data_IF_042015277265
#
_entry.id   IF_042015277265
#
_cell.length_a   1.000
_cell.length_b   1.000
_cell.length_c   1.000
_cell.angle_alpha   90.00
_cell.angle_beta   90.00
_cell.angle_gamma   90.00
#
_symmetry.space_group_name_H-M   'P 1'
#
loop_
_entity.id
_entity.type
_entity.pdbx_description
1 polymer ?
#
# COMPACT_ATOMS: atom_id res chain seq x y z
N UNK A 1 -10.71 7.35 23.05
CA UNK A 1 -10.63 7.42 21.45
C UNK A 1 -11.70 7.02 20.51
N UNK A 2 -12.74 5.70 21.01
CA UNK A 2 -13.80 5.59 20.49
C UNK A 2 -14.84 6.62 20.40
N UNK A 3 -15.13 7.64 20.93
CA UNK A 3 -15.64 8.64 20.33
C UNK A 3 -15.06 9.82 19.45
N UNK A 4 -13.33 9.53 19.07
CA UNK A 4 -12.85 9.73 17.91
C UNK A 4 -13.40 9.05 16.46
N UNK A 5 -13.01 7.59 16.67
CA UNK A 5 -13.32 6.49 15.55
C UNK A 5 -14.82 6.63 15.24
N UNK A 6 -15.86 6.99 16.28
CA UNK A 6 -16.71 7.39 15.87
C UNK A 6 -17.47 8.40 14.95
N UNK A 7 -17.22 9.30 15.55
CA UNK A 7 -17.04 10.44 14.99
C UNK A 7 -16.60 10.55 13.40
N UNK A 8 -15.10 10.03 12.96
CA UNK A 8 -14.54 9.75 11.67
C UNK A 8 -15.36 8.84 10.88
N UNK A 9 -16.21 7.73 11.03
CA UNK A 9 -17.03 7.49 10.24
C UNK A 9 -18.42 8.60 9.86
N UNK A 10 -18.44 9.43 10.90
CA UNK A 10 -19.82 10.43 10.83
C UNK A 10 -19.13 11.21 9.57
N UNK A 11 -18.09 11.21 9.27
CA UNK A 11 -17.33 12.17 7.84
C UNK A 11 -17.68 11.33 6.59
N UNK A 12 -17.90 10.39 7.03
CA UNK A 12 -17.80 9.33 5.35
C UNK A 12 -19.33 9.68 5.15
N UNK A 13 -20.36 9.73 5.39
CA UNK A 13 -21.77 10.49 5.16
C UNK A 13 -21.65 11.55 4.29
N UNK A 14 -20.51 12.85 4.92
CA UNK A 14 -20.52 13.73 4.41
C UNK A 14 -20.47 13.72 2.83
N UNK A 15 -19.47 12.51 2.29
CA UNK A 15 -19.35 12.52 1.00
C UNK A 15 -19.40 12.09 0.27
N UNK A 16 -20.50 10.78 0.62
CA UNK A 16 -21.59 10.54 0.21
C UNK A 16 -22.77 11.08 -0.31
N UNK A 17 -23.18 12.14 0.53
CA UNK A 17 -24.09 12.81 0.57
C UNK A 17 -23.89 14.15 -0.56
N UNK A 18 -23.23 14.27 -0.79
CA UNK A 18 -22.34 15.54 -1.26
C UNK A 18 -22.56 14.98 -3.25
N UNK A 19 -21.88 13.74 -3.22
CA UNK A 19 -21.95 13.06 -4.51
C UNK A 19 -23.42 12.67 -4.91
N UNK A 20 -23.88 12.89 -3.55
CA UNK A 20 -25.82 12.68 -4.35
C UNK A 20 -26.62 13.85 -4.49
N UNK A 21 -25.87 14.70 -4.09
CA UNK A 21 -26.58 16.13 -4.13
C UNK A 21 -25.62 16.90 -5.53
N UNK A 22 -25.11 16.48 -5.76
CA UNK A 22 -24.49 17.07 -6.85
C UNK A 22 -25.92 17.15 -8.08
N UNK A 23 -26.09 15.67 -8.61
CA UNK A 23 -27.35 15.80 -9.39
C UNK A 23 -26.70 15.69 -11.09
N UNK A 24 -25.51 15.01 -10.98
CA UNK A 24 -24.63 14.11 -12.26
C UNK A 24 -24.65 13.08 -12.08
N UNK A 25 -24.26 12.12 -12.64
CA UNK A 25 -23.90 10.41 -12.76
C UNK A 25 -22.28 10.64 -12.38
N UNK A 26 -21.68 11.44 -12.81
CA UNK A 26 -19.85 11.03 -12.49
C UNK A 26 -19.42 12.11 -11.60
N UNK A 27 -19.88 12.74 -10.83
CA UNK A 27 -20.10 13.25 -9.55
C UNK A 27 -20.67 12.19 -8.47
N UNK A 28 -21.29 11.23 -8.92
CA UNK A 28 -21.74 10.43 -8.00
C UNK A 28 -21.10 9.01 -7.76
N UNK A 29 -20.36 8.91 -8.92
CA UNK A 29 -19.42 7.78 -9.16
C UNK A 29 -18.09 8.24 -8.87
N UNK A 30 -17.70 9.21 -8.63
CA UNK A 30 -16.52 9.97 -8.03
C UNK A 30 -16.73 9.88 -6.03
N UNK A 31 -17.84 10.82 -5.31
CA UNK A 31 -18.22 10.32 -4.07
C UNK A 31 -18.23 9.01 -3.46
N UNK A 32 -19.10 8.41 -4.42
CA UNK A 32 -18.58 6.14 -3.83
C UNK A 32 -18.00 5.74 -4.18
N UNK A 33 -16.81 5.74 -4.92
CA UNK A 33 -15.38 5.53 -5.48
C UNK A 33 -14.53 6.07 -4.01
N UNK A 34 -14.79 7.46 -3.32
CA UNK A 34 -13.72 8.20 -2.12
C UNK A 34 -14.48 7.35 -0.86
N UNK A 35 -15.93 7.42 -0.88
CA UNK A 35 -16.53 6.68 0.25
C UNK A 35 -15.69 5.01 1.07
N UNK A 36 -16.39 4.50 -0.48
CA UNK A 36 -15.70 3.42 -0.69
C UNK A 36 -14.23 2.88 -0.17
N UNK A 37 -13.17 4.27 -0.27
CA UNK A 37 -11.62 4.15 -0.14
C UNK A 37 -11.97 4.56 1.38
N UNK A 38 -12.25 5.53 2.05
CA UNK A 38 -12.15 5.92 3.36
C UNK A 38 -12.41 5.03 4.15
N UNK A 39 -13.83 4.31 4.02
CA UNK A 39 -14.61 2.94 4.88
C UNK A 39 -13.09 2.01 4.96
N UNK A 40 -12.68 1.69 3.66
CA UNK A 40 -11.88 0.35 3.93
C UNK A 40 -10.35 0.76 4.49
N UNK A 41 -9.73 2.33 4.48
CA UNK A 41 -8.69 2.87 5.26
C UNK A 41 -8.92 2.98 6.53
N UNK A 42 -10.10 3.46 7.01
CA UNK A 42 -10.60 3.72 8.61
C UNK A 42 -10.65 2.28 9.49
N UNK A 43 -10.95 1.20 8.60
CA UNK A 43 -10.76 0.04 9.01
C UNK A 43 -9.68 -0.92 9.51
N UNK A 44 -8.80 -0.16 8.63
CA UNK A 44 -7.06 -1.22 8.43
C UNK A 44 -6.96 0.05 9.42
N UNK A 45 -6.97 1.42 9.27
CA UNK A 45 -6.67 1.98 10.69
C UNK A 45 -6.82 1.69 12.39
N UNK A 46 -8.30 1.69 11.87
CA UNK A 46 -8.71 1.20 13.73
C UNK A 46 -7.97 -0.15 14.05
N UNK A 47 -8.17 -1.48 12.89
CA UNK A 47 -7.16 -2.47 13.47
C UNK A 47 -5.99 -2.03 13.82
N UNK A 48 -5.11 -1.33 13.10
CA UNK A 48 -4.12 -0.31 13.63
C UNK A 48 -3.57 0.05 14.99
N UNK A 49 -4.75 0.25 15.62
CA UNK A 49 -4.83 1.26 16.74
C UNK A 49 -4.89 0.10 18.14
N UNK A 50 -5.86 -1.06 17.65
CA UNK A 50 -5.96 -2.29 18.81
C UNK A 50 -4.50 -2.33 19.33
N UNK A 51 -3.39 -2.77 18.93
CA UNK A 51 -2.08 -2.82 19.15
C UNK A 51 -1.80 -1.95 20.38
N UNK A 52 -1.71 -0.67 20.02
CA UNK A 52 -1.61 0.74 20.97
C UNK A 52 -2.65 0.44 22.05
N UNK A 53 -4.17 0.25 22.03
CA UNK A 53 -4.83 -0.16 23.32
C UNK A 53 -4.08 -1.28 24.03
N UNK A 54 -3.51 -2.20 23.43
CA UNK A 54 -3.28 -3.43 23.95
C UNK A 54 -2.08 -3.13 24.82
N UNK A 55 -0.75 -1.98 24.53
CA UNK A 55 0.13 -1.48 24.80
C UNK A 55 -0.04 -1.11 26.09
N UNK A 56 -1.01 -0.08 26.05
CA UNK A 56 -1.69 1.55 26.79
C UNK A 56 -2.59 0.45 28.10
N UNK A 57 -2.93 -0.26 27.83
CA UNK A 57 -4.25 -1.05 28.98
C UNK A 57 -5.50 -0.39 29.01
N UNK A 58 -5.57 0.63 28.12
CA UNK A 58 -6.89 1.48 28.26
C UNK A 58 -6.97 2.31 26.80
N UNK A 59 -8.06 3.37 26.80
CA UNK A 59 -8.63 3.65 25.60
C UNK A 59 -8.71 4.98 25.59
N UNK A 60 -8.75 5.86 26.79
CA UNK A 60 -8.63 7.03 27.09
C UNK A 60 -7.18 7.57 26.68
N UNK A 61 -7.41 8.81 25.86
CA UNK A 61 -5.85 9.46 24.93
C UNK A 61 -5.05 9.87 26.14
N UNK A 62 -5.66 10.69 27.35
CA UNK A 62 -4.55 10.77 28.36
C UNK A 62 -3.83 9.60 29.48
N UNK A 63 -4.43 8.30 29.68
CA UNK A 63 -3.59 7.29 29.88
C UNK A 63 -3.29 6.68 29.29
N UNK A 64 -3.26 6.95 27.95
CA UNK A 64 -2.50 6.12 26.47
C UNK A 64 -1.25 7.31 26.50
N UNK A 65 -1.03 8.38 26.67
CA UNK A 65 0.05 9.42 26.47
C UNK A 65 1.09 8.87 27.53
N UNK A 66 0.24 8.86 28.56
CA UNK A 66 0.97 8.64 30.55
C UNK A 66 1.50 7.21 30.20
N UNK A 67 1.35 6.31 29.87
CA UNK A 67 1.66 4.73 29.60
C UNK A 67 3.10 4.81 28.04
N UNK A 68 3.27 5.95 27.85
CA UNK A 68 4.64 6.64 26.99
C UNK A 68 5.51 7.32 27.52
N UNK A 69 5.35 6.90 28.95
CA UNK A 69 6.68 8.07 29.86
C UNK A 69 7.99 7.28 29.59
N UNK A 70 8.19 5.62 29.23
CA UNK A 70 9.68 5.44 28.91
C UNK A 70 9.94 5.15 27.52
N UNK A 71 9.04 4.86 26.52
CA UNK A 71 8.91 4.37 25.21
C UNK A 71 7.62 4.63 24.54
N UNK A 72 8.01 5.54 23.49
CA UNK A 72 6.93 6.05 22.63
C UNK A 72 6.81 4.75 21.79
N UNK A 73 4.72 4.54 21.36
CA UNK A 73 4.74 3.57 20.41
C UNK A 73 5.04 2.89 19.49
N UNK A 74 5.57 4.28 19.02
CA UNK A 74 6.55 4.04 17.28
C UNK A 74 7.51 3.23 17.72
N UNK A 75 8.05 3.02 18.79
CA UNK A 75 8.93 1.86 18.63
C UNK A 75 8.59 0.00 19.07
N UNK A 76 7.68 0.12 19.78
CA UNK A 76 7.45 -1.22 20.53
C UNK A 76 6.20 -1.83 19.14
N UNK A 77 5.31 -0.98 19.15
CA UNK A 77 4.06 -0.88 18.14
C UNK A 77 4.32 -0.47 16.64
N UNK A 78 6.20 -0.47 15.91
CA UNK A 78 6.68 -0.13 14.57
C UNK A 78 5.73 -0.54 13.65
N UNK A 79 5.32 -1.66 13.81
CA UNK A 79 4.54 -1.94 12.72
C UNK A 79 2.94 -1.53 12.49
N UNK A 80 2.43 -1.29 13.26
CA UNK A 80 0.61 -0.82 13.32
C UNK A 80 0.96 0.60 13.53
N UNK A 81 2.28 1.54 13.53
CA UNK A 81 2.89 2.81 13.52
C UNK A 81 2.81 2.72 11.42
N UNK A 82 3.73 2.16 11.01
CA UNK A 82 3.74 1.85 9.60
C UNK A 82 2.72 1.94 8.88
N UNK A 83 1.42 1.01 9.78
CA UNK A 83 0.30 0.89 8.47
C UNK A 83 -0.77 2.34 9.19
N UNK A 84 -0.30 2.79 10.34
CA UNK A 84 -1.06 3.92 10.95
C UNK A 84 -0.69 4.99 9.64
N UNK A 85 0.55 5.25 9.38
CA UNK A 85 0.99 6.45 8.49
C UNK A 85 0.73 6.28 7.20
N UNK A 86 0.50 4.78 6.42
CA UNK A 86 -0.24 4.65 4.80
C UNK A 86 -2.00 4.92 5.32
N UNK A 87 -2.81 4.57 6.37
CA UNK A 87 -3.78 4.70 6.40
C UNK A 87 -4.36 6.21 6.58
N UNK A 88 -3.75 6.90 7.01
CA UNK A 88 -3.83 8.10 7.75
C UNK A 88 -4.03 8.83 6.02
N UNK A 89 -2.64 8.52 5.03
CA UNK A 89 -3.01 9.22 4.26
C UNK A 89 -4.22 8.81 3.16
N UNK A 90 -4.72 7.77 3.14
CA UNK A 90 -5.70 7.09 2.71
C UNK A 90 -7.02 7.53 2.97
N UNK A 91 -6.76 8.34 4.16
CA UNK A 91 -8.35 8.83 5.18
C UNK A 91 -8.44 9.90 4.30
N UNK A 92 -7.55 10.94 4.30
CA UNK A 92 -7.59 12.20 4.28
C UNK A 92 -8.05 12.42 2.10
N UNK A 93 -7.73 11.95 1.40
CA UNK A 93 -7.88 11.51 0.53
C UNK A 93 -7.28 12.61 -0.54
N UNK A 94 -5.58 12.71 0.12
CA UNK A 94 -5.12 13.73 -0.75
C UNK A 94 -3.94 12.98 -1.29
N UNK A 95 -3.10 13.82 -2.41
CA UNK A 95 -2.22 13.65 -3.48
C UNK A 95 -1.13 12.63 -2.12
N UNK A 96 -0.68 11.45 -2.48
CA UNK A 96 -1.04 10.65 -3.46
C UNK A 96 -1.85 10.09 -4.07
N UNK A 97 -3.24 10.56 -2.96
CA UNK A 97 -4.30 9.09 -3.19
C UNK A 97 -5.71 9.98 -3.36
N UNK A 98 -5.71 10.85 -3.59
CA UNK A 98 -6.81 12.12 -4.29
C UNK A 98 -7.67 11.42 -5.49
N UNK A 99 -7.69 9.81 -5.36
CA UNK A 99 -8.49 9.48 -6.74
C UNK A 99 -9.97 10.03 -7.02
N UNK A 100 -10.89 11.18 -5.73
CA UNK A 100 -11.67 11.36 -5.99
C UNK A 100 -11.72 12.96 -6.87
N UNK A 101 -10.97 13.36 -6.80
CA UNK A 101 -10.91 15.01 -7.34
C UNK A 101 -10.17 15.09 -9.17
N UNK A 102 -9.86 13.22 -9.15
CA UNK A 102 -8.93 13.19 -10.76
C UNK A 102 -9.71 13.54 -11.90
N UNK A 103 -8.84 15.03 -12.13
CA UNK A 103 -9.41 15.02 -13.46
C UNK A 103 -9.53 14.09 -14.93
N UNK A 104 -8.48 13.49 -14.72
CA UNK A 104 -8.14 12.07 -15.94
C UNK A 104 -8.99 11.34 -16.01
N UNK A 105 -10.67 10.61 -14.94
CA UNK A 105 -11.08 10.11 -14.65
C UNK A 105 -12.36 10.07 -14.37
N UNK A 106 -12.30 11.69 -13.84
CA UNK A 106 -14.20 12.04 -13.38
C UNK A 106 -14.20 13.61 -13.58
N UNK A 107 -13.34 14.12 -14.44
CA UNK A 107 -13.44 15.47 -14.85
C UNK A 107 -13.60 17.03 -13.79
N UNK A 108 -13.04 16.05 -12.78
CA UNK A 108 -13.04 17.10 -11.42
C UNK A 108 -14.19 16.68 -10.05
N UNK A 109 -14.75 15.60 -10.51
CA UNK A 109 -15.51 14.91 -9.55
C UNK A 109 -16.61 15.96 -9.04
N UNK A 110 -16.83 15.67 -7.83
CA UNK A 110 -17.79 16.92 -7.27
C UNK A 110 -17.61 18.31 -6.95
N UNK A 111 -16.43 18.56 -7.34
CA UNK A 111 -16.06 20.15 -7.49
C UNK A 111 -16.81 20.96 -8.39
N UNK A 112 -17.09 20.29 -9.07
CA UNK A 112 -17.62 21.00 -10.59
C UNK A 112 -19.26 21.54 -10.33
N UNK A 113 -19.49 20.88 -9.26
CA UNK A 113 -21.38 21.21 -9.05
C UNK A 113 -21.28 22.22 -7.98
N UNK A 114 -20.26 22.46 -6.71
CA UNK A 114 -20.45 23.64 -6.02
C UNK A 114 -19.48 24.47 -6.32
N UNK A 115 -20.40 25.70 -6.04
CA UNK A 115 -19.60 27.43 -5.87
C UNK A 115 -19.50 27.88 -4.99
N UNK A 116 -18.04 28.24 -4.71
CA UNK A 116 -18.26 29.32 -3.77
C UNK A 116 -17.47 29.09 -2.54
N UNK A 117 -18.79 29.27 -1.32
CA UNK A 117 -18.94 28.77 0.14
C UNK A 117 -18.81 27.09 0.00
N UNK A 118 -19.19 26.59 -0.42
CA UNK A 118 -19.85 25.11 -0.43
C UNK A 118 -18.66 24.56 -0.68
N UNK A 119 -17.54 25.04 -1.60
CA UNK A 119 -16.25 24.71 -2.17
C UNK A 119 -15.73 24.50 -1.16
N UNK A 120 -15.49 26.02 -0.51
CA UNK A 120 -14.12 26.15 0.42
C UNK A 120 -14.69 25.62 1.52
N UNK A 121 -16.11 24.93 2.28
CA UNK A 121 -16.25 24.04 3.34
C UNK A 121 -15.22 22.82 2.91
N UNK A 122 -15.95 22.23 1.82
CA UNK A 122 -15.20 20.73 1.71
C UNK A 122 -13.49 20.86 1.86
N UNK A 123 -12.44 21.87 1.13
CA UNK A 123 -11.29 22.21 1.36
C UNK A 123 -10.91 22.20 3.42
N UNK A 124 -11.97 23.00 3.63
CA UNK A 124 -11.55 23.23 5.21
C UNK A 124 -11.83 21.60 6.22
N UNK A 125 -13.06 21.08 5.60
CA UNK A 125 -13.37 19.50 6.23
C UNK A 125 -12.00 18.73 6.27
N UNK A 126 -11.18 18.68 4.82
CA UNK A 126 -10.36 17.75 4.30
C UNK A 126 -9.33 18.30 5.34
N UNK A 127 -8.62 19.29 5.27
CA UNK A 127 -7.93 20.19 6.08
C UNK A 127 -7.81 19.95 7.82
N UNK A 128 -8.98 20.05 8.15
CA UNK A 128 -9.54 19.86 9.70
C UNK A 128 -9.05 18.17 9.70
N UNK A 129 -9.23 17.24 8.49
CA UNK A 129 -9.34 15.94 9.17
C UNK A 129 -7.65 15.36 9.09
N UNK A 130 -7.12 16.07 8.10
CA UNK A 130 -5.42 16.16 7.76
C UNK A 130 -5.21 16.48 9.20
N UNK A 131 -5.20 17.45 9.81
CA UNK A 131 -5.20 17.74 11.56
C UNK A 131 -5.42 17.18 12.54
N UNK A 132 -6.27 16.29 12.31
CA UNK A 132 -7.32 15.34 13.25
C UNK A 132 -6.50 14.15 13.45
N UNK A 133 -6.08 13.60 11.79
CA UNK A 133 -5.13 12.40 11.90
C UNK A 133 -4.14 12.33 12.16
N UNK A 134 -3.48 13.55 11.93
CA UNK A 134 -2.15 13.96 12.68
C UNK A 134 -1.61 13.85 13.95
N UNK A 135 -2.68 14.99 14.79
CA UNK A 135 -3.07 14.77 15.96
C UNK A 135 -3.00 13.68 17.24
N UNK A 136 -4.18 12.59 16.16
CA UNK A 136 -4.24 11.38 16.68
C UNK A 136 -2.82 10.57 16.25
N UNK A 137 -2.07 10.31 15.11
CA UNK A 137 -0.83 10.28 14.97
C UNK A 137 0.19 10.89 16.43
N UNK A 138 0.15 11.76 16.66
CA UNK A 138 1.19 12.47 17.72
C UNK A 138 0.84 11.79 19.65
N UNK A 139 -0.50 11.71 19.77
CA UNK A 139 -1.45 11.32 20.36
C UNK A 139 -1.09 9.98 21.05
N UNK A 140 -0.99 9.09 19.83
CA UNK A 140 -1.01 7.83 20.17
C UNK A 140 0.36 6.76 19.74
N UNK A 141 1.39 7.44 18.96
CA UNK A 141 2.37 6.88 18.80
C UNK A 141 3.69 7.66 19.80
N UNK A 142 3.59 9.32 19.18
CA UNK A 142 4.73 9.78 19.99
C UNK A 142 4.78 10.31 21.13
N UNK A 143 3.81 10.34 22.29
CA UNK A 143 3.75 10.24 23.57
C UNK A 143 3.35 11.77 23.66
N UNK A 144 2.19 12.03 22.48
CA UNK A 144 1.69 13.31 22.85
C UNK A 144 2.53 14.49 23.27
N UNK A 145 2.12 15.05 24.67
CA UNK A 145 2.84 16.47 25.19
C UNK A 145 4.54 15.50 25.59
N UNK A 146 4.81 14.90 25.84
CA UNK A 146 5.88 14.12 26.40
C UNK A 146 6.97 14.55 25.34
N UNK A 147 8.12 15.26 25.91
CA UNK A 147 9.48 15.47 25.44
C UNK A 147 9.75 14.00 24.81
N UNK A 148 11.07 13.86 24.18
CA UNK A 148 11.51 12.36 23.35
C UNK A 148 12.47 11.78 24.56
N UNK A 149 11.94 10.31 24.66
CA UNK A 149 12.80 9.69 26.02
C UNK A 149 13.75 9.87 26.27
N UNK A 150 15.34 10.69 25.42
CA UNK A 150 16.51 11.34 25.80
C UNK A 150 16.31 12.64 26.21
N UNK A 151 15.64 13.53 26.11
CA UNK A 151 15.56 14.85 26.51
C UNK A 151 14.51 15.06 27.48
N UNK A 152 13.68 14.47 28.15
CA UNK A 152 12.57 14.46 28.89
C UNK A 152 13.62 14.09 30.39
N UNK A 153 14.78 13.62 30.42
CA UNK A 153 15.46 13.74 31.59
C UNK A 153 16.38 14.67 31.52
N UNK A 154 16.63 15.67 30.60
CA UNK A 154 17.63 16.43 31.23
C UNK A 154 16.94 17.72 31.67
N UNK A 155 17.29 18.03 32.97
CA UNK A 155 17.02 19.01 33.59
C UNK A 155 15.42 18.61 34.71
N UNK A 156 15.84 17.08 35.57
CA UNK A 156 15.13 16.76 35.99
C UNK A 156 13.25 16.70 36.04
N UNK A 157 12.77 17.15 34.23
CA UNK A 157 11.73 16.60 33.64
C UNK A 157 11.37 18.46 33.87
N UNK A 158 11.83 18.95 33.97
CA UNK A 158 11.99 20.83 33.43
C UNK A 158 11.01 20.71 32.46
N UNK A 159 11.57 20.22 30.69
CA UNK A 159 10.88 20.58 29.96
C UNK A 159 9.60 19.63 29.20
N UNK A 160 9.20 18.85 30.26
CA UNK A 160 7.78 18.57 30.17
C UNK A 160 6.75 19.53 31.14
N UNK A 161 7.27 20.00 31.75
CA UNK A 161 5.78 21.24 32.76
C UNK A 161 5.78 22.76 32.01
N UNK A 162 4.81 23.15 32.41
CA UNK A 162 4.38 24.73 31.82
C UNK A 162 3.67 24.39 30.41
N UNK A 163 4.42 25.37 29.54
CA UNK A 163 4.01 25.57 28.17
C UNK A 163 4.50 24.46 27.41
N UNK A 164 5.87 23.72 28.03
CA UNK A 164 6.82 23.14 27.09
C UNK A 164 6.04 21.80 26.30
N UNK A 165 4.92 21.06 27.14
CA UNK A 165 4.48 20.11 26.87
C UNK A 165 3.53 20.74 25.13
N UNK A 166 2.65 21.77 25.72
CA UNK A 166 2.34 22.19 24.38
C UNK A 166 3.20 21.98 23.21
N UNK A 167 4.24 23.11 23.33
CA UNK A 167 5.19 22.96 22.38
C UNK A 167 5.67 21.72 21.41
N UNK A 168 5.69 20.54 22.23
CA UNK A 168 6.21 19.22 22.04
C UNK A 168 5.14 18.80 20.88
N UNK A 169 3.90 18.81 21.60
CA UNK A 169 2.77 18.68 20.72
C UNK A 169 2.59 18.69 19.54
N UNK A 170 2.85 20.72 19.34
CA UNK A 170 2.68 21.11 17.96
C UNK A 170 3.52 20.89 17.45
N UNK A 171 4.98 20.68 17.61
CA UNK A 171 6.03 20.56 16.89
C UNK A 171 5.93 18.88 15.93
N UNK A 172 5.20 18.31 17.08
CA UNK A 172 5.67 17.11 16.74
C UNK A 172 3.95 16.45 15.70
N UNK A 173 3.10 17.30 15.76
CA UNK A 173 1.83 17.70 15.05
C UNK A 173 2.13 18.26 13.64
N UNK A 174 3.30 19.45 13.11
CA UNK A 174 3.84 20.37 12.19
C UNK A 174 4.74 19.26 11.78
N UNK A 175 4.78 18.10 12.31
CA UNK A 175 6.42 17.59 11.48
C UNK A 175 5.18 15.96 11.13
N UNK A 176 3.94 15.96 11.15
CA UNK A 176 3.37 15.11 10.50
C UNK A 176 2.01 16.17 9.18
N UNK A 177 2.35 17.44 9.64
CA UNK A 177 2.02 18.36 8.58
C UNK A 177 2.76 18.29 7.16
N UNK A 178 4.22 18.43 7.73
CA UNK A 178 5.08 18.39 7.39
C UNK A 178 5.67 17.19 6.09
N UNK A 179 5.38 16.36 7.20
CA UNK A 179 5.41 15.26 6.36
C UNK A 179 4.27 14.40 5.21
N UNK A 180 2.87 15.54 5.25
CA UNK A 180 2.26 15.13 4.20
C UNK A 180 2.37 16.15 2.68
N UNK A 181 2.85 17.21 3.34
CA UNK A 181 3.57 17.93 2.61
C UNK A 181 4.44 17.46 1.47
N UNK A 182 5.91 17.05 2.14
CA UNK A 182 7.10 16.02 2.13
C UNK A 182 6.07 14.58 0.98
N UNK A 183 5.10 14.00 0.89
CA UNK A 183 4.89 12.93 0.20
C UNK A 183 4.40 13.51 -0.63
N UNK A 184 3.27 14.90 -0.69
CA UNK A 184 2.66 15.10 -1.67
C UNK A 184 3.53 15.85 -3.32
N UNK A 185 4.78 16.17 -2.25
CA UNK A 185 5.89 16.26 -3.40
C UNK A 185 6.59 14.66 -4.13
N UNK A 186 6.50 13.95 -3.13
CA UNK A 186 7.34 12.74 -4.01
C UNK A 186 7.44 11.41 -4.83
N UNK A 187 5.69 11.50 -3.94
CA UNK A 187 4.86 10.44 -4.45
C UNK A 187 4.22 10.65 -5.96
N UNK A 188 4.49 9.46 -6.78
CA UNK A 188 3.52 9.67 -8.24
C UNK A 188 1.85 9.18 -7.61
N UNK A 189 0.97 9.55 -8.72
CA UNK A 189 -0.35 9.22 -8.76
C UNK A 189 -0.56 7.46 -8.41
N UNK A 190 -1.63 7.26 -7.92
CA UNK A 190 -1.62 5.76 -7.55
C UNK A 190 -3.03 5.41 -8.04
N UNK A 191 -3.37 4.31 -8.74
CA UNK A 191 -4.37 3.83 -9.20
C UNK A 191 -5.50 3.54 -8.43
N UNK A 192 -6.88 3.42 -8.48
CA UNK A 192 -7.47 3.19 -7.81
C UNK A 192 -8.23 1.68 -7.17
N UNK A 193 -7.99 0.94 -8.41
CA UNK A 193 -7.48 -1.21 -8.15
C UNK A 193 -6.45 -1.29 -7.42
N UNK A 194 -5.62 -0.71 -7.93
CA UNK A 194 -4.20 -0.55 -7.05
C UNK A 194 -4.31 -0.27 -5.16
N UNK A 195 -4.47 0.74 -5.20
CA UNK A 195 -4.92 1.26 -4.03
C UNK A 195 -5.84 0.45 -2.84
N UNK A 196 -7.21 0.09 -3.30
CA UNK A 196 -8.37 -0.49 -3.04
C UNK A 196 -7.90 -2.11 -2.75
N UNK A 197 -6.81 -2.32 -3.67
CA UNK A 197 -6.24 -3.68 -3.28
C UNK A 197 -5.03 -3.92 -2.17
N UNK A 198 -4.21 -2.66 -2.33
CA UNK A 198 -3.27 -2.44 -0.70
C UNK A 198 -4.19 -2.72 0.58
N UNK A 199 -5.38 -1.98 0.52
CA UNK A 199 -6.07 -2.10 2.01
C UNK A 199 -6.65 -3.12 2.01
N UNK A 200 -7.22 -3.92 1.29
CA UNK A 200 -8.06 -5.06 1.31
C UNK A 200 -7.10 -6.31 1.50
N UNK A 201 -5.67 -6.51 0.37
CA UNK A 201 -5.17 -7.86 0.29
C UNK A 201 -3.60 -7.65 1.21
N UNK A 202 -3.32 -6.64 2.02
CA UNK A 202 -1.81 -6.15 2.44
C UNK A 202 -2.58 -5.93 3.84
N UNK A 203 -3.27 -4.83 3.92
CA UNK A 203 -3.27 -3.77 5.17
C UNK A 203 -4.05 -4.54 6.19
N UNK A 204 -5.42 -4.80 5.61
CA UNK A 204 -6.18 -5.21 7.01
C UNK A 204 -5.38 -6.98 7.21
N UNK A 205 -5.46 -8.06 6.02
CA UNK A 205 -4.78 -9.09 6.78
C UNK A 205 -3.09 -8.92 7.88
N UNK A 206 -2.38 -8.14 7.22
CA UNK A 206 -1.54 -8.11 7.94
C UNK A 206 -1.05 -7.29 9.35
N UNK A 207 -2.50 -6.14 9.44
CA UNK A 207 -2.76 -6.14 10.41
C UNK A 207 -3.50 -6.86 11.55
N UNK A 208 -4.00 -7.77 11.04
CA UNK A 208 -4.86 -8.89 11.88
C UNK A 208 -3.68 -9.90 12.62
N UNK A 209 -2.95 -10.64 11.90
CA UNK A 209 -2.14 -10.87 12.29
C UNK A 209 -1.02 -10.53 13.36
N UNK A 210 -0.22 -9.16 13.02
CA UNK A 210 0.16 -8.10 14.35
C UNK A 210 -0.43 -7.93 15.32
N UNK A 211 -1.77 -8.21 15.47
CA UNK A 211 -2.34 -8.24 16.36
C UNK A 211 -2.43 -9.28 17.54
N UNK A 212 -2.35 -10.19 16.68
CA UNK A 212 -2.40 -11.74 17.26
C UNK A 212 -1.20 -11.93 17.94
N UNK A 213 -0.18 -11.36 16.82
CA UNK A 213 1.32 -11.37 17.86
C UNK A 213 1.76 -10.69 18.96
N UNK A 214 0.82 -9.46 18.86
CA UNK A 214 1.04 -8.19 20.06
C UNK A 214 0.08 -8.69 20.87
N UNK A 215 -0.82 -9.53 21.00
CA UNK A 215 -2.00 -10.26 22.29
C UNK A 215 -0.61 -11.59 22.87
N UNK A 216 -0.15 -11.97 22.14
CA UNK A 216 0.50 -13.39 22.16
C UNK A 216 2.07 -13.00 22.82
N UNK A 217 2.58 -11.66 22.49
CA UNK A 217 4.02 -10.97 23.35
C UNK A 217 3.21 -10.27 24.20
N UNK A 218 2.43 -9.68 24.99
CA UNK A 218 2.02 -9.21 25.67
C UNK A 218 1.81 -10.47 26.73
N UNK A 219 0.81 -11.56 26.78
CA UNK A 219 0.80 -12.67 27.50
C UNK A 219 1.80 -13.42 27.93
N UNK A 220 2.44 -13.26 27.07
CA UNK A 220 4.27 -13.55 27.32
C UNK A 220 5.25 -13.03 28.72
N UNK A 221 4.48 -11.57 27.95
CA UNK A 221 5.28 -10.78 29.25
C UNK A 221 4.59 -10.72 30.73
N UNK A 222 3.26 -11.04 30.77
CA UNK A 222 2.82 -11.22 31.89
C UNK A 222 2.85 -12.33 33.19
N UNK A 223 3.73 -13.22 32.27
CA UNK A 223 4.77 -14.39 33.45
C UNK A 223 3.64 -15.54 32.81
N UNK A 224 2.66 -15.89 32.09
CA UNK A 224 1.74 -17.03 31.96
C UNK A 224 2.51 -18.73 31.53
N UNK A 225 3.86 -18.32 31.47
CA UNK A 225 4.79 -19.91 30.93
C UNK A 225 5.75 -19.86 31.90
N UNK A 226 6.08 -19.03 32.68
CA UNK A 226 7.55 -18.67 34.04
C UNK A 226 8.65 -18.38 32.95
N UNK A 227 9.68 -18.22 34.03
CA UNK A 227 10.86 -17.91 33.65
C UNK A 227 11.67 -18.22 33.60
N UNK A 228 13.19 -18.08 32.37
CA UNK A 228 13.88 -18.62 31.87
C UNK A 228 15.01 -17.64 31.61
N UNK A 229 16.80 -17.86 32.33
CA UNK A 229 17.40 -17.05 32.30
C UNK A 229 18.81 -17.56 31.54
N UNK A 230 18.70 -16.52 30.17
CA UNK A 230 19.55 -16.93 29.24
C UNK A 230 20.07 -15.58 29.33
N UNK A 231 21.40 -15.60 29.34
CA UNK A 231 21.78 -14.25 28.84
C UNK A 231 22.21 -12.83 29.79
N UNK A 232 22.10 -13.54 31.22
CA UNK A 232 22.11 -12.17 32.18
C UNK A 232 20.97 -11.11 32.59
N UNK A 233 19.89 -11.41 31.40
CA UNK A 233 18.48 -10.91 31.25
C UNK A 233 17.54 -11.57 32.13
N UNK A 234 16.30 -11.11 32.60
CA UNK A 234 14.93 -12.09 32.71
C UNK A 234 14.34 -12.11 31.49
N UNK A 235 14.27 -12.75 31.04
CA UNK A 235 13.31 -12.99 29.58
C UNK A 235 12.44 -13.93 29.61
N UNK A 236 11.26 -13.37 29.50
CA UNK A 236 10.04 -14.62 30.02
C UNK A 236 10.23 -16.04 28.87
N UNK A 237 10.54 -17.31 29.27
CA UNK A 237 10.29 -18.26 28.20
C UNK A 237 9.69 -18.27 26.97
N UNK A 238 7.95 -17.91 27.10
CA UNK A 238 7.00 -17.73 26.25
C UNK A 238 7.51 -16.67 25.06
N UNK A 239 8.60 -15.58 25.56
CA UNK A 239 8.64 -14.49 24.90
C UNK A 239 9.56 -14.88 23.75
N UNK A 240 10.26 -16.09 23.82
CA UNK A 240 11.72 -16.85 23.17
C UNK A 240 10.81 -17.82 22.28
N UNK A 241 9.58 -18.09 22.68
CA UNK A 241 8.60 -19.10 21.75
C UNK A 241 8.02 -18.32 21.15
N UNK A 242 7.33 -17.20 21.33
CA UNK A 242 6.92 -16.09 20.30
C UNK A 242 7.51 -15.60 19.37
N UNK A 243 9.12 -15.13 20.05
CA UNK A 243 10.04 -14.63 18.68
C UNK A 243 10.40 -16.12 18.01
N UNK A 244 10.52 -17.33 18.43
CA UNK A 244 10.33 -18.19 17.26
C UNK A 244 9.20 -18.19 16.57
N UNK A 245 8.26 -18.67 16.86
CA UNK A 245 7.07 -18.99 16.30
C UNK A 245 6.60 -17.70 15.13
N UNK A 246 7.09 -16.50 15.89
CA UNK A 246 6.95 -15.46 14.69
C UNK A 246 8.33 -15.75 13.54
N UNK A 247 9.72 -15.46 14.24
CA UNK A 247 10.20 -16.12 12.91
C UNK A 247 10.36 -16.95 12.14
N UNK A 248 9.56 -18.18 12.56
CA UNK A 248 9.32 -19.73 11.60
C UNK A 248 8.13 -18.99 10.85
N UNK A 249 7.03 -18.40 11.20
CA UNK A 249 5.84 -17.97 10.26
C UNK A 249 6.64 -16.82 9.49
N UNK A 250 7.53 -15.87 9.52
CA UNK A 250 8.26 -14.83 8.84
C UNK A 250 8.96 -15.88 7.85
N UNK A 251 9.81 -16.66 8.10
CA UNK A 251 10.47 -17.61 7.26
C UNK A 251 9.63 -18.30 6.24
N UNK A 252 8.48 -19.02 6.65
CA UNK A 252 7.37 -19.82 5.89
C UNK A 252 6.77 -18.92 5.20
N UNK A 253 6.78 -17.62 5.72
CA UNK A 253 6.10 -16.84 4.61
C UNK A 253 7.09 -16.25 3.39
N UNK A 254 8.12 -15.68 3.71
CA UNK A 254 8.97 -15.59 3.07
C UNK A 254 9.71 -17.04 1.99
N UNK A 255 9.56 -17.91 2.39
CA UNK A 255 9.68 -19.03 1.61
C UNK A 255 8.41 -19.17 0.51
N UNK A 256 7.55 -19.30 1.11
CA UNK A 256 6.34 -19.41 0.12
C UNK A 256 6.42 -18.58 -1.24
N UNK A 257 6.52 -16.74 -0.70
CA UNK A 257 7.17 -15.96 -1.71
C UNK A 257 7.73 -16.48 -2.84
N UNK A 258 9.42 -17.06 -2.20
CA UNK A 258 10.16 -17.38 -2.46
C UNK A 258 9.85 -18.46 -3.90
N UNK A 259 9.27 -19.26 -3.47
CA UNK A 259 8.82 -20.58 -4.00
C UNK A 259 7.46 -19.70 -5.08
N UNK A 260 7.18 -18.85 -4.93
CA UNK A 260 5.89 -18.81 -5.76
C UNK A 260 6.62 -17.21 -6.65
N UNK A 261 7.78 -17.08 -6.55
CA UNK A 261 8.90 -15.76 -7.11
C UNK A 261 9.38 -17.18 -8.30
N UNK A 262 10.44 -17.91 -8.01
CA UNK A 262 10.86 -18.99 -8.51
C UNK A 262 9.53 -19.69 -9.13
N UNK A 263 8.13 -20.12 -9.26
CA UNK A 263 7.53 -20.51 -9.92
C UNK A 263 6.93 -19.60 -11.05
N UNK A 264 7.09 -18.55 -10.96
CA UNK A 264 6.97 -17.77 -11.99
C UNK A 264 7.77 -17.43 -12.69
N UNK A 265 9.12 -17.45 -12.21
CA UNK A 265 10.39 -17.23 -13.27
C UNK A 265 10.40 -18.52 -14.17
N UNK A 266 10.31 -19.81 -13.44
CA UNK A 266 9.88 -20.92 -14.37
C UNK A 266 8.83 -20.83 -15.51
N UNK A 267 7.88 -20.22 -14.60
CA UNK A 267 6.88 -20.06 -15.94
C UNK A 267 7.09 -19.23 -17.39
N UNK A 268 8.15 -18.22 -17.01
CA UNK A 268 9.10 -17.38 -18.09
C UNK A 268 9.96 -18.13 -18.82
N UNK A 269 9.71 -19.76 -18.97
CA UNK A 269 10.44 -20.06 -20.43
C UNK A 269 10.64 -18.71 -20.91
N UNK A 270 11.80 -19.03 -21.53
CA UNK A 270 12.54 -18.27 -22.92
C UNK A 270 12.02 -18.88 -24.09
N UNK A 271 10.83 -18.22 -24.56
CA UNK A 271 10.44 -18.59 -26.09
C UNK A 271 11.30 -18.90 -26.84
N UNK A 272 11.04 -19.84 -27.66
CA UNK A 272 11.93 -20.35 -28.62
C UNK A 272 12.42 -19.34 -29.52
N UNK A 273 13.62 -18.61 -30.17
CA UNK A 273 14.23 -17.59 -30.57
C UNK A 273 14.03 -17.93 -32.18
N UNK A 274 13.04 -19.63 -32.68
CA UNK A 274 13.16 -19.85 -34.21
C UNK A 274 11.72 -20.35 -33.70
N UNK A 275 11.08 -19.37 -34.33
CA UNK A 275 9.00 -19.43 -34.83
C UNK A 275 9.30 -20.46 -35.73
N UNK A 276 8.43 -21.34 -36.25
CA UNK A 276 7.96 -22.02 -37.54
C UNK A 276 6.55 -21.12 -38.04
N UNK A 277 6.80 -20.45 -38.55
CA UNK A 277 5.75 -19.50 -38.87
C UNK A 277 4.22 -20.21 -39.54
N UNK A 278 4.30 -22.14 -39.40
CA UNK A 278 2.97 -22.58 -40.12
C UNK A 278 2.81 -23.62 -39.04
N UNK A 279 3.33 -23.48 -37.92
CA UNK A 279 3.01 -24.50 -36.59
C UNK A 279 1.53 -24.55 -36.12
N UNK A 280 1.05 -23.43 -36.88
CA UNK A 280 -0.78 -23.80 -36.13
C UNK A 280 -1.06 -23.62 -37.62
N UNK A 281 -0.93 -23.58 -38.61
CA UNK A 281 -1.94 -23.79 -40.28
C UNK A 281 -2.62 -22.36 -40.41
N UNK A 282 -2.28 -20.86 -39.59
CA UNK A 282 -2.21 -20.17 -40.25
C UNK A 282 -1.05 -18.59 -39.84
N UNK A 283 -0.12 -18.19 -40.80
CA UNK A 283 1.30 -17.75 -40.25
C UNK A 283 1.05 -16.48 -39.15
N UNK A 284 1.63 -16.92 -38.37
CA UNK A 284 1.92 -15.58 -37.28
C UNK A 284 3.22 -15.04 -37.38
N UNK A 285 2.66 -13.65 -37.45
CA UNK A 285 4.47 -12.96 -37.40
C UNK A 285 5.37 -13.01 -36.30
N UNK A 286 6.53 -12.90 -36.39
CA UNK A 286 7.25 -12.80 -35.66
C UNK A 286 7.32 -11.55 -34.53
N UNK A 287 7.27 -11.58 -33.34
CA UNK A 287 7.43 -10.25 -32.51
C UNK A 287 9.04 -10.03 -32.75
N UNK A 288 9.12 -8.83 -31.92
CA UNK A 288 10.77 -8.62 -31.84
C UNK A 288 11.52 -8.93 -31.05
N UNK A 289 12.49 -9.35 -32.17
CA UNK A 289 13.54 -10.32 -31.17
C UNK A 289 13.67 -12.12 -31.49
N UNK A 290 12.52 -12.57 -32.58
CA UNK A 290 12.29 -13.37 -32.94
C UNK A 290 12.95 -13.33 -34.24
N UNK A 291 13.25 -14.44 -34.60
CA UNK A 291 13.80 -15.16 -35.96
C UNK A 291 12.99 -16.43 -36.93
N UNK A 292 12.63 -16.70 -37.51
CA UNK A 292 11.98 -17.07 -38.59
C UNK A 292 12.83 -18.58 -38.66
N UNK A 293 12.29 -19.55 -38.86
CA UNK A 293 13.15 -21.04 -39.41
C UNK A 293 13.19 -21.14 -40.66
N UNK A 294 13.61 -20.79 -41.33
CA UNK A 294 14.00 -20.26 -42.59
C UNK A 294 13.87 -22.47 -43.19
N UNK A 295 12.80 -22.80 -44.03
CA UNK A 295 13.11 -24.02 -44.60
C UNK A 295 13.73 -24.27 -45.14
N UNK A 296 14.66 -25.37 -45.39
CA UNK A 296 15.28 -26.00 -45.73
C UNK A 296 14.96 -26.37 -47.54
N UNK A 297 16.20 -25.65 -48.06
CA UNK A 297 15.73 -25.56 -49.52
C UNK A 297 15.19 -27.16 -50.13
N UNK A 298 14.04 -27.21 -50.89
CA UNK A 298 13.95 -28.14 -51.77
C UNK A 298 14.32 -28.20 -52.83
N UNK A 299 15.85 -29.16 -52.34
CA UNK A 299 16.36 -29.39 -53.80
C UNK A 299 15.03 -29.95 -55.21
N UNK A 300 15.24 -28.71 -55.88
CA UNK A 300 14.64 -29.80 -56.89
C UNK A 300 15.40 -30.39 -58.12
N UNK A 301 14.51 -31.64 -58.67
CA UNK A 301 15.86 -32.19 -59.49
C UNK A 301 15.86 -31.35 -60.55
N UNK A 302 17.05 -31.39 -61.14
CA UNK A 302 17.71 -30.42 -62.38
C UNK A 302 17.00 -31.15 -63.85
N UNK A 303 16.30 -30.56 -64.36
CA UNK A 303 15.89 -30.87 -65.68
C UNK A 303 16.52 -30.29 -66.73
N UNK A 304 17.67 -31.50 -66.98
CA UNK A 304 18.79 -31.14 -68.18
C UNK A 304 18.02 -31.09 -69.34
N UNK A 305 18.13 -29.69 -70.08
CA UNK A 305 17.64 -29.22 -71.24
C UNK A 305 18.82 -29.37 -72.04
N UNK A 306 19.11 -30.14 -73.19
CA UNK A 306 20.20 -30.64 -74.13
C UNK A 306 19.73 -30.00 -75.29
N UNK A 307 20.45 -28.68 -75.52
CA UNK A 307 20.37 -28.03 -76.83
C UNK A 307 21.23 -28.88 -78.09
N UNK A 308 20.15 -29.28 -78.82
CA UNK A 308 20.91 -29.63 -80.30
C UNK A 308 20.56 -28.96 -81.31
N UNK A 309 22.00 -28.32 -81.66
CA UNK A 309 22.10 -27.37 -82.77
C UNK A 309 21.76 -28.03 -84.43
N UNK A 310 20.85 -26.50 -85.10
CA UNK A 310 20.81 -26.81 -86.70
C UNK A 310 21.94 -27.02 -87.46
N UNK A 311 21.06 -28.16 -88.53
CA UNK A 311 22.15 -27.92 -89.74
C UNK A 311 20.89 -28.20 -90.95
N UNK A 312 21.23 -27.70 -92.23
CA UNK A 312 20.77 -27.93 -93.52
C UNK A 312 19.35 -27.56 -93.88
N UNK A 313 19.21 -27.14 -94.73
CA UNK A 313 17.42 -26.72 -95.73
C UNK A 313 18.21 -27.42 -97.28
N UNK A 314 17.24 -27.48 -97.64
CA UNK A 314 16.37 -27.15 -98.70
C UNK A 314 15.51 -27.74 -99.14
N UNK A 315 14.23 -27.30 -99.87
CA UNK A 315 13.68 -27.85 -100.66
C UNK A 315 12.67 -28.72 -100.82
N UNK A 316 11.10 -29.06 -100.81
CA UNK A 316 10.50 -28.68 -102.06
C UNK A 316 9.20 -28.79 -102.05
N UNK A 317 8.51 -28.35 -103.09
CA UNK A 317 6.86 -28.78 -103.68
C UNK A 317 5.90 -29.61 -103.03
N UNK A 318 4.96 -28.59 -103.32
CA UNK A 318 3.47 -28.48 -103.85
C UNK A 318 2.37 -29.67 -102.99
N UNK A 319 1.28 -29.58 -102.84
CA UNK A 319 0.35 -30.45 -102.79
C UNK A 319 -1.06 -29.44 -102.52
#
# INVERSE_FOLDING_TARGET
MLLVLAVAGVGVYGTVLAGWSSGSTYPLLGGLRSTAQVISYEIAMGLALVAVFLYAGSMSTSQIVLAQNHLWYCIPAFFSFGIYIITMVGETNRLPFDLAEGEGELTGGFHTEYSSLKFAMFFLGEYVNMFTVSALATTLFLGGWQAPPGIAAIGAGMLNSGWWGLLWFVIKLWLFMFFFVWLRGSLPRVRYDQFMGLGWKVLIPSTLVWIVVVVFLRAANEGFLGHAMIFGGRMHRATLIVIVVVMLLVLAAVWIHDHRSAAREKAIEPRPRDIDPFAGGYPVPPLPGQTLREAAPVTRPSAAYRTRESDTAPEESRG
#
